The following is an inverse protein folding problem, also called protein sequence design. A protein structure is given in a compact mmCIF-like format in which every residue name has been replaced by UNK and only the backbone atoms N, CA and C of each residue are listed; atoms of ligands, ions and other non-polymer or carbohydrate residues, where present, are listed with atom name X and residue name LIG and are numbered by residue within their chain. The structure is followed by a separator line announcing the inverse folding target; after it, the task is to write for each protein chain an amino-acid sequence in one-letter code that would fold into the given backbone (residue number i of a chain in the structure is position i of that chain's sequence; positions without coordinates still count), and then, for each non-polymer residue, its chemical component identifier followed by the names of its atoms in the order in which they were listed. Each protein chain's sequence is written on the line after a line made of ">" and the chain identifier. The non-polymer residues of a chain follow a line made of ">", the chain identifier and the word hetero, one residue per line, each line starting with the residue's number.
data_IF_683056005515
#
_entry.id   IF_683056005515
#
_cell.length_a   1.000
_cell.length_b   1.000
_cell.length_c   1.000
_cell.angle_alpha   90.00
_cell.angle_beta   90.00
_cell.angle_gamma   90.00
#
_symmetry.space_group_name_H-M   'P 1'
#
loop_
_entity.id
_entity.type
_entity.pdbx_description
1 polymer ?
#
# COMPACT_ATOMS: atom_id res chain seq x y z
N UNK A 1 -0.49 1.85 25.10
CA UNK A 1 1.34 1.80 24.22
C UNK A 1 1.52 1.74 22.94
N UNK A 2 1.73 2.60 21.75
CA UNK A 2 2.03 2.82 20.88
C UNK A 2 3.30 1.92 20.45
N UNK A 3 3.48 0.72 20.31
CA UNK A 3 5.02 -0.16 20.30
C UNK A 3 5.94 0.25 18.76
N UNK A 4 4.94 1.16 18.18
CA UNK A 4 5.90 1.49 16.80
C UNK A 4 6.08 3.12 16.29
N UNK A 5 7.24 2.88 15.87
CA UNK A 5 7.86 4.08 16.05
C UNK A 5 7.33 5.02 14.80
N UNK A 6 6.75 6.36 15.10
CA UNK A 6 6.11 7.42 14.70
C UNK A 6 6.68 7.50 12.89
N UNK A 7 7.69 7.31 12.98
CA UNK A 7 8.48 6.98 11.63
C UNK A 7 7.90 5.79 10.72
N UNK A 8 7.74 5.08 11.21
CA UNK A 8 7.87 3.73 11.05
C UNK A 8 6.33 3.17 10.15
N UNK A 9 6.30 2.93 8.75
CA UNK A 9 5.10 2.63 8.67
C UNK A 9 5.22 1.03 8.29
N UNK A 10 4.17 0.01 8.43
CA UNK A 10 4.03 -1.30 7.79
C UNK A 10 3.20 -1.27 6.49
N UNK A 11 3.92 -2.14 6.22
CA UNK A 11 3.08 -3.24 4.81
C UNK A 11 2.10 -3.97 4.99
N UNK A 12 1.47 -4.25 4.51
CA UNK A 12 0.10 -5.72 4.51
C UNK A 12 0.34 -5.87 3.40
N UNK A 13 0.51 -7.22 3.25
CA UNK A 13 0.92 -7.87 1.71
C UNK A 13 -0.53 -8.74 1.50
N UNK A 14 -1.11 -8.81 1.15
CA UNK A 14 -2.21 -9.69 0.66
C UNK A 14 -2.76 -10.44 -1.04
N UNK A 15 -2.20 -12.07 -0.83
CA UNK A 15 -2.05 -12.19 -2.45
C UNK A 15 -3.90 -12.17 -3.11
N UNK A 16 -4.61 -12.07 -2.11
CA UNK A 16 -6.46 -12.16 -2.84
C UNK A 16 -6.81 -10.90 -2.79
N UNK A 17 -5.78 -9.73 -2.50
CA UNK A 17 -6.15 -8.57 -2.52
C UNK A 17 -7.15 -7.93 -1.15
N UNK A 18 -8.03 -6.81 -1.13
CA UNK A 18 -8.59 -6.44 -0.50
C UNK A 18 -10.32 -6.17 -0.18
N UNK A 19 -10.93 -6.48 0.46
CA UNK A 19 -12.51 -6.26 -0.11
C UNK A 19 -12.75 -4.61 0.59
N UNK A 20 -13.56 -4.44 -0.19
CA UNK A 20 -13.91 -2.58 -0.14
C UNK A 20 -14.60 -2.44 1.63
N UNK A 21 -15.11 -3.60 2.00
CA UNK A 21 -15.71 -3.31 3.46
C UNK A 21 -14.39 -3.86 4.23
N UNK A 22 -13.12 -4.24 3.77
CA UNK A 22 -12.25 -4.75 4.64
C UNK A 22 -11.22 -3.44 4.48
N UNK A 23 -11.44 -3.03 3.45
CA UNK A 23 -10.55 -1.42 3.58
C UNK A 23 -11.03 0.14 4.10
N UNK A 24 -12.56 -0.38 4.21
CA UNK A 24 -13.40 0.72 4.86
C UNK A 24 -12.89 0.47 6.21
N UNK A 25 -13.00 -0.92 6.92
CA UNK A 25 -12.77 -1.08 8.37
C UNK A 25 -11.53 -0.70 9.01
N UNK A 26 -10.58 -0.69 7.86
CA UNK A 26 -9.10 -0.07 7.97
C UNK A 26 -8.88 0.59 8.43
N UNK A 27 -9.93 1.94 8.09
CA UNK A 27 -9.93 3.73 7.94
C UNK A 27 -8.76 4.13 7.36
N UNK A 28 -8.96 5.06 7.69
CA UNK A 28 -7.83 6.22 7.06
C UNK A 28 -6.76 6.82 7.98
N UNK A 29 -5.54 7.07 7.58
CA UNK A 29 -4.81 7.93 8.36
C UNK A 29 -3.71 6.81 9.32
N UNK A 30 -3.99 5.47 8.79
CA UNK A 30 -3.19 4.37 9.45
C UNK A 30 -1.44 4.67 8.93
N UNK A 31 -0.47 4.14 9.89
CA UNK A 31 0.71 4.54 9.17
C UNK A 31 1.50 2.59 8.91
N UNK A 32 0.36 2.21 7.73
CA UNK A 32 0.31 1.16 7.17
C UNK A 32 0.14 1.34 6.24
N UNK A 33 0.59 0.53 4.46
CA UNK A 33 0.02 0.72 3.12
C UNK A 33 -0.02 -0.90 3.02
N UNK A 34 -1.21 -0.71 2.23
CA UNK A 34 -1.94 -2.03 1.13
C UNK A 34 -0.66 -2.24 -0.19
N UNK A 35 -0.58 -3.59 0.23
CA UNK A 35 0.10 -4.38 -1.25
C UNK A 35 -0.69 -5.25 -1.77
N UNK A 36 -1.31 -5.58 -2.84
CA UNK A 36 -1.94 -6.83 -3.46
C UNK A 36 -0.70 -7.96 -3.99
N UNK A 37 -1.27 -8.82 -4.38
CA UNK A 37 -0.27 -9.83 -5.24
C UNK A 37 -0.42 -9.38 -6.43
N UNK A 38 -1.37 -8.69 -7.33
CA UNK A 38 -1.08 -7.96 -8.38
C UNK A 38 -0.63 -6.76 -7.97
N UNK A 39 0.12 -5.84 -7.89
CA UNK A 39 0.77 -5.42 -7.27
C UNK A 39 2.22 -5.73 -7.12
N UNK A 40 2.75 -6.44 -7.15
CA UNK A 40 3.81 -7.13 -6.70
C UNK A 40 3.89 -8.10 -8.04
N UNK A 41 2.93 -8.47 -8.51
CA UNK A 41 2.92 -8.87 -10.41
C UNK A 41 3.58 -8.01 -11.44
N UNK A 42 2.70 -7.06 -11.45
CA UNK A 42 3.18 -6.13 -12.42
C UNK A 42 3.98 -5.22 -12.07
N UNK A 43 4.36 -5.00 -11.10
CA UNK A 43 6.13 -4.20 -10.86
C UNK A 43 7.10 -5.14 -11.29
N UNK A 44 6.93 -6.61 -10.51
CA UNK A 44 8.16 -7.42 -10.85
C UNK A 44 7.86 -7.99 -12.91
N UNK A 45 6.80 -7.95 -13.50
CA UNK A 45 6.76 -7.99 -14.95
C UNK A 45 7.16 -6.35 -15.57
N UNK A 46 7.15 -5.44 -14.68
CA UNK A 46 7.49 -4.13 -15.80
C UNK A 46 9.21 -3.86 -14.95
N UNK A 47 9.90 -4.92 -14.35
CA UNK A 47 11.23 -4.70 -13.77
C UNK A 47 11.22 -3.54 -12.59
N UNK A 48 9.83 -3.25 -12.17
CA UNK A 48 9.84 -2.35 -11.00
C UNK A 48 10.05 -3.42 -9.71
N UNK A 49 11.58 -2.08 -9.28
CA UNK A 49 11.93 -2.46 -7.45
C UNK A 49 10.41 -2.23 -6.44
N UNK A 50 10.32 -2.99 -5.82
CA UNK A 50 9.93 -2.95 -4.52
C UNK A 50 10.23 -2.00 -3.96
N UNK A 51 11.28 -1.45 -3.83
CA UNK A 51 11.33 -0.07 -3.25
C UNK A 51 10.48 1.07 -4.22
N UNK A 52 10.52 1.38 -5.12
CA UNK A 52 9.80 1.79 -6.13
C UNK A 52 8.11 2.01 -5.50
N UNK A 53 7.84 0.84 -5.64
CA UNK A 53 6.37 0.32 -5.23
C UNK A 53 5.67 0.91 -4.24
N UNK A 54 6.83 0.57 -3.46
CA UNK A 54 5.95 1.21 -1.27
C UNK A 54 5.92 2.76 -1.81
N UNK A 55 7.32 2.81 -2.53
CA UNK A 55 7.79 4.64 -2.80
C UNK A 55 6.59 5.41 -2.98
N UNK A 56 5.67 4.75 -4.37
CA UNK A 56 4.55 5.16 -4.58
C UNK A 56 3.48 5.26 -3.90
N UNK A 57 3.35 3.85 -3.54
CA UNK A 57 2.15 3.49 -2.16
C UNK A 57 1.90 4.41 -0.91
N UNK A 58 3.51 4.64 -0.54
CA UNK A 58 3.56 5.36 0.40
C UNK A 58 3.17 7.07 0.60
N UNK A 59 3.83 7.87 -0.64
CA UNK A 59 3.21 8.75 -1.21
C UNK A 59 1.77 8.78 -1.47
N UNK A 60 1.12 8.43 -2.14
CA UNK A 60 -0.68 8.08 -2.54
C UNK A 60 -1.26 7.70 -0.86
N UNK A 61 -0.92 7.51 -0.45
CA UNK A 61 -1.48 6.90 1.18
C UNK A 61 -1.47 8.58 1.68
N UNK A 62 -0.17 9.20 1.65
CA UNK A 62 0.11 10.42 2.29
C UNK A 62 -0.63 11.40 1.87
N UNK A 63 -1.22 11.58 0.38
CA UNK A 63 -2.20 12.38 -0.37
C UNK A 63 -3.12 12.43 0.62
N UNK A 64 -3.78 11.19 0.90
CA UNK A 64 -5.69 10.68 0.62
C UNK A 64 -5.82 9.86 1.89
N UNK A 65 -4.76 9.96 2.54
CA UNK A 65 -5.05 8.75 4.02
C UNK A 65 -5.56 6.93 3.58
N UNK A 66 -5.43 7.04 2.41
CA UNK A 66 -6.23 5.86 1.86
C UNK A 66 -4.84 4.58 2.57
N UNK A 67 -5.24 3.41 2.61
CA UNK A 67 -4.79 2.07 3.14
C UNK A 67 -4.00 1.61 1.83
N UNK A 68 -4.93 1.13 0.41
CA UNK A 68 -4.52 0.79 -0.71
C UNK A 68 -4.88 1.99 -1.89
N UNK A 69 -4.55 1.71 -2.84
CA UNK A 69 -4.47 2.03 -3.98
C UNK A 69 -3.83 1.40 -4.89
N UNK A 70 -3.85 0.54 -6.22
CA UNK A 70 -3.78 -0.25 -6.95
C UNK A 70 -2.46 0.12 -8.05
N UNK A 71 -1.20 -0.44 -7.85
CA UNK A 71 -0.05 0.20 -8.41
C UNK A 71 -0.47 0.81 -9.72
N UNK A 72 -0.84 0.10 -10.37
CA UNK A 72 -1.25 0.60 -11.91
C UNK A 72 -2.01 2.00 -12.36
N UNK A 73 -2.51 2.08 -11.39
CA UNK A 73 -3.16 3.82 -11.19
C UNK A 73 -2.40 4.59 -10.25
N UNK A 74 -0.73 4.15 -10.12
CA UNK A 74 0.13 5.14 -9.63
C UNK A 74 1.36 5.38 -10.67
N UNK A 75 1.12 4.35 -12.02
CA UNK A 75 2.62 4.70 -12.60
C UNK A 75 2.10 6.08 -13.43
N UNK A 76 3.13 6.78 -13.74
CA UNK A 76 2.98 7.77 -15.15
C UNK A 76 2.55 7.14 -16.45
#
# INVERSE_FOLDING_TARGET
>A
MEQKASWARGVFISFGGFTEEGLRAFGRGKRVIGVEGKDLYDALDRCIGIDRLLALKVRRAAETGEVFAPFAGLMP
#
